data_IF_975512415686
#
_entry.id   IF_975512415686
#
_cell.length_a   1.000
_cell.length_b   1.000
_cell.length_c   1.000
_cell.angle_alpha   90.00
_cell.angle_beta   90.00
_cell.angle_gamma   90.00
#
_symmetry.space_group_name_H-M   'P 1'
#
loop_
_entity.id
_entity.type
_entity.pdbx_description
1 polymer ?
#
# COMPACT_ATOMS: atom_id res chain seq x y z
N UNK A 1 -23.54 -2.16 10.28
CA UNK A 1 -22.40 -1.63 9.69
C UNK A 1 -22.99 -1.71 7.64
N UNK A 2 -23.30 -0.37 7.48
CA UNK A 2 -23.32 -0.11 6.24
C UNK A 2 -22.37 -0.13 5.46
N UNK A 3 -21.62 -0.80 4.52
CA UNK A 3 -20.53 -0.45 3.68
C UNK A 3 -21.16 -0.21 2.31
N UNK A 4 -20.14 1.00 1.20
CA UNK A 4 -19.94 1.13 0.14
C UNK A 4 -18.79 0.66 -0.34
N UNK A 5 -18.85 0.29 -1.74
CA UNK A 5 -17.65 -0.30 -2.56
C UNK A 5 -17.83 0.40 -3.97
N UNK A 6 -16.77 1.36 -4.19
CA UNK A 6 -16.43 2.19 -5.23
C UNK A 6 -15.27 1.95 -5.78
N UNK A 7 -15.27 1.34 -7.44
CA UNK A 7 -14.61 0.70 -8.00
C UNK A 7 -14.71 -0.93 -7.93
N UNK A 8 -15.00 -1.78 -9.02
CA UNK A 8 -15.22 -3.12 -8.77
C UNK A 8 -14.39 -4.04 -9.63
N UNK A 9 -13.13 -4.03 -9.92
CA UNK A 9 -11.85 -4.08 -10.74
C UNK A 9 -11.22 -5.37 -10.13
N UNK A 10 -10.16 -5.67 -10.25
CA UNK A 10 -9.05 -6.45 -9.96
C UNK A 10 -8.86 -6.48 -8.36
N UNK A 11 -8.21 -5.97 -7.65
CA UNK A 11 -8.47 -5.68 -6.37
C UNK A 11 -10.09 -6.18 -5.62
N UNK A 12 -10.77 -5.45 -6.28
CA UNK A 12 -12.39 -5.82 -5.85
C UNK A 12 -12.66 -7.56 -5.70
N UNK A 13 -11.73 -8.27 -7.09
CA UNK A 13 -12.09 -9.41 -6.97
C UNK A 13 -11.41 -10.27 -5.78
N UNK A 14 -10.03 -9.64 -5.45
CA UNK A 14 -9.56 -10.26 -3.99
C UNK A 14 -10.41 -9.96 -2.81
N UNK A 15 -11.15 -9.18 -2.93
CA UNK A 15 -11.77 -8.75 -1.75
C UNK A 15 -13.22 -10.00 -1.75
N UNK A 16 -13.70 -9.65 -2.53
CA UNK A 16 -15.00 -10.52 -3.31
C UNK A 16 -15.02 -12.13 -1.95
N UNK A 17 -13.78 -12.70 -2.36
CA UNK A 17 -13.98 -13.98 -1.74
C UNK A 17 -13.96 -14.15 -0.20
N UNK A 18 -13.16 -12.71 0.09
CA UNK A 18 -13.34 -12.69 1.84
C UNK A 18 -14.59 -12.40 2.23
N UNK A 19 -15.16 -11.36 1.06
CA UNK A 19 -16.27 -10.41 1.84
C UNK A 19 -17.38 -11.57 1.91
N UNK A 20 -17.69 -12.62 0.94
CA UNK A 20 -18.43 -13.38 1.16
C UNK A 20 -18.29 -15.11 2.45
N UNK A 21 -17.44 -14.33 3.20
CA UNK A 21 -16.91 -15.45 4.23
C UNK A 21 -17.10 -14.23 5.47
N UNK A 22 -17.35 -13.49 5.35
CA UNK A 22 -17.75 -12.30 6.98
C UNK A 22 -19.38 -12.40 7.10
N UNK A 23 -19.57 -13.09 8.29
CA UNK A 23 -20.88 -13.18 8.61
C UNK A 23 -21.52 -11.62 9.25
N UNK A 24 -20.94 -10.47 9.12
CA UNK A 24 -21.38 -9.40 9.10
C UNK A 24 -21.57 -8.58 7.85
N UNK A 25 -21.01 -9.12 7.01
CA UNK A 25 -21.25 -8.27 5.65
C UNK A 25 -22.58 -9.46 4.58
N UNK A 26 -23.64 -8.58 4.83
CA UNK A 26 -25.10 -9.40 4.20
C UNK A 26 -25.50 -8.46 3.10
N UNK A 27 -26.21 -8.94 1.92
CA UNK A 27 -26.86 -8.22 0.87
C UNK A 27 -27.50 -7.16 1.14
N UNK A 28 -27.85 -7.44 3.12
CA UNK A 28 -28.77 -5.78 2.98
C UNK A 28 -27.98 -4.76 3.38
N UNK A 29 -26.32 -4.79 3.44
CA UNK A 29 -25.57 -3.52 4.78
C UNK A 29 -24.61 -3.66 2.94
N UNK A 30 -24.91 -3.84 1.96
CA UNK A 30 -23.51 -3.58 0.95
C UNK A 30 -24.33 -2.64 0.05
N UNK A 31 -23.67 -1.59 -0.73
CA UNK A 31 -24.29 -1.19 -2.08
C UNK A 31 -22.66 -0.87 -2.43
N UNK A 32 -22.79 -0.88 -4.07
CA UNK A 32 -21.61 -1.03 -5.19
C UNK A 32 -21.89 -0.18 -5.84
N UNK A 33 -20.78 0.96 -6.70
CA UNK A 33 -20.64 1.07 -7.53
C UNK A 33 -19.62 1.06 -8.19
N UNK A 34 -19.69 1.06 -9.95
CA UNK A 34 -18.76 1.54 -10.80
C UNK A 34 -18.66 2.06 -11.77
N UNK A 35 -17.94 2.53 -12.29
CA UNK A 35 -18.23 3.77 -14.00
C UNK A 35 -18.95 2.71 -14.85
N UNK A 36 -18.55 1.63 -14.69
CA UNK A 36 -19.25 0.64 -15.72
C UNK A 36 -19.91 -0.38 -15.53
N UNK A 37 -21.49 0.26 -15.81
CA UNK A 37 -22.83 -0.32 -15.27
C UNK A 37 -22.73 -1.56 -15.05
N UNK A 38 -22.36 -2.56 -16.26
CA UNK A 38 -22.38 -3.75 -16.58
C UNK A 38 -21.88 -4.75 -15.24
N UNK A 39 -20.41 -3.95 -15.00
CA UNK A 39 -19.38 -4.94 -13.52
C UNK A 39 -20.20 -4.49 -12.80
N UNK A 40 -20.96 -3.33 -12.16
CA UNK A 40 -21.96 -2.81 -11.40
C UNK A 40 -23.35 -4.44 -10.90
N UNK A 41 -23.52 -4.12 -12.50
CA UNK A 41 -24.96 -5.10 -12.13
C UNK A 41 -24.43 -6.76 -12.20
N UNK A 42 -23.54 -7.22 -12.92
CA UNK A 42 -22.75 -8.40 -12.62
C UNK A 42 -22.30 -8.86 -11.33
N UNK A 43 -22.02 -7.70 -10.23
CA UNK A 43 -21.58 -8.27 -8.70
C UNK A 43 -22.61 -7.82 -8.04
N UNK A 44 -24.18 -6.57 -8.39
CA UNK A 44 -24.94 -7.12 -7.40
C UNK A 44 -26.07 -8.12 -7.69
N UNK A 45 -25.92 -8.62 -8.92
CA UNK A 45 -26.23 -10.38 -9.02
C UNK A 45 -25.53 -11.30 -8.43
N UNK A 46 -24.56 -11.48 -8.30
CA UNK A 46 -23.78 -12.10 -7.85
C UNK A 46 -23.63 -12.42 -6.09
N UNK A 47 -23.79 -10.97 -5.42
CA UNK A 47 -23.71 -10.83 -4.04
C UNK A 47 -25.14 -10.47 -3.64
N UNK A 48 -25.75 -10.64 -4.58
CA UNK A 48 -27.41 -10.21 -3.94
C UNK A 48 -27.82 -8.77 -3.23
N UNK A 49 -26.82 -7.92 -3.78
CA UNK A 49 -26.86 -6.77 -2.97
C UNK A 49 -27.61 -5.68 -3.51
N UNK A 50 -26.94 -3.86 -3.13
CA UNK A 50 -27.49 -2.69 -3.44
C UNK A 50 -26.66 -2.49 -4.55
N UNK A 51 -26.85 -1.70 -5.45
CA UNK A 51 -26.08 -1.47 -6.47
C UNK A 51 -26.44 0.35 -6.38
N UNK A 52 -25.34 1.72 -6.58
CA UNK A 52 -25.81 3.02 -6.98
C UNK A 52 -25.61 2.91 -8.35
N UNK A 53 -26.10 4.16 -9.09
CA UNK A 53 -25.92 4.39 -10.13
C UNK A 53 -24.62 5.81 -10.38
N UNK A 54 -24.76 6.39 -8.87
CA UNK A 54 -24.19 8.03 -8.44
C UNK A 54 -24.04 7.82 -6.97
N UNK A 55 -22.77 8.76 -6.53
CA UNK A 55 -21.96 8.68 -5.54
C UNK A 55 -23.20 9.20 -4.06
N UNK A 56 -24.34 10.06 -4.59
CA UNK A 56 -25.21 10.65 -4.45
C UNK A 56 -26.65 9.26 -3.67
N UNK A 57 -26.46 8.51 -4.74
CA UNK A 57 -27.28 7.06 -4.38
C UNK A 57 -26.60 6.32 -3.32
N UNK A 58 -25.34 6.21 -3.49
CA UNK A 58 -24.09 5.69 -1.97
C UNK A 58 -24.47 6.45 -0.48
N UNK A 59 -24.83 7.99 -0.88
CA UNK A 59 -24.94 9.06 0.26
C UNK A 59 -26.17 8.22 1.30
N UNK A 60 -27.72 8.12 0.07
CA UNK A 60 -28.44 8.02 0.35
C UNK A 60 -28.77 6.46 1.09
N UNK A 61 -28.11 5.78 0.97
CA UNK A 61 -27.50 4.38 1.60
C UNK A 61 -27.35 4.61 2.79
N UNK A 62 -26.46 5.27 3.44
CA UNK A 62 -26.39 6.06 4.60
C UNK A 62 -25.24 4.92 4.97
N UNK A 63 -23.75 4.70 4.07
CA UNK A 63 -22.82 3.73 4.26
C UNK A 63 -22.19 4.27 5.91
N UNK A 64 -22.02 3.58 7.08
CA UNK A 64 -20.65 4.14 7.92
C UNK A 64 -19.78 4.61 7.14
N UNK A 65 -18.78 3.10 6.40
CA UNK A 65 -17.75 3.68 5.56
C UNK A 65 -17.63 3.71 4.00
N UNK A 66 -17.18 4.19 3.15
CA UNK A 66 -16.71 3.49 2.08
C UNK A 66 -14.96 2.93 1.68
N UNK A 67 -15.38 1.63 1.12
CA UNK A 67 -14.02 1.42 0.10
C UNK A 67 -13.55 1.71 -1.02
N UNK A 68 -12.88 2.99 -1.27
CA UNK A 68 -12.45 3.02 -2.85
C UNK A 68 -11.48 2.32 -3.16
N UNK A 69 -11.75 1.54 -4.34
CA UNK A 69 -10.65 0.81 -5.48
C UNK A 69 -10.64 1.33 -6.62
N UNK A 70 -11.57 2.06 -6.97
CA UNK A 70 -11.13 2.80 -8.66
C UNK A 70 -9.27 2.92 -8.84
N UNK A 71 -8.99 3.11 -10.36
CA UNK A 71 -7.87 4.07 -10.55
C UNK A 71 -7.14 4.79 -9.80
N UNK A 72 -5.94 4.50 -9.52
CA UNK A 72 -5.38 5.34 -8.43
C UNK A 72 -5.18 6.65 -8.47
N UNK A 73 -5.80 7.35 -9.98
CA UNK A 73 -5.38 8.90 -9.81
C UNK A 73 -7.01 9.69 -9.54
N UNK A 74 -8.26 8.57 -8.97
CA UNK A 74 -9.23 9.14 -8.95
C UNK A 74 -9.71 9.02 -7.02
N UNK A 75 -8.28 8.13 -6.47
CA UNK A 75 -9.16 7.75 -5.02
C UNK A 75 -9.30 9.38 -4.50
N UNK A 76 -8.24 10.25 -5.24
CA UNK A 76 -8.17 11.25 -3.54
C UNK A 76 -9.76 12.26 -3.81
N UNK A 77 -10.15 12.14 -5.36
CA UNK A 77 -11.76 12.75 -5.89
C UNK A 77 -12.36 12.18 -4.99
N UNK A 78 -12.34 10.98 -5.02
CA UNK A 78 -13.71 10.04 -4.28
C UNK A 78 -13.32 10.42 -2.89
N UNK A 79 -12.20 9.73 -2.11
CA UNK A 79 -12.45 10.29 -0.58
C UNK A 79 -12.54 11.44 -0.17
N UNK A 80 -12.19 12.33 -0.98
CA UNK A 80 -12.61 14.21 -0.69
C UNK A 80 -14.23 13.89 -0.50
N UNK A 81 -14.91 13.63 -2.15
CA UNK A 81 -16.33 13.67 -2.22
C UNK A 81 -16.79 13.19 -0.52
N UNK A 82 -16.68 11.58 -0.16
CA UNK A 82 -17.41 11.34 0.69
C UNK A 82 -16.97 11.59 2.10
N UNK A 83 -15.83 12.23 2.38
CA UNK A 83 -15.42 12.88 3.28
C UNK A 83 -16.05 13.93 3.76
N UNK A 84 -15.97 14.88 2.73
CA UNK A 84 -17.20 16.46 2.71
C UNK A 84 -18.40 16.13 3.00
N UNK A 85 -19.15 15.05 2.80
CA UNK A 85 -20.47 14.14 3.18
C UNK A 85 -20.48 13.63 4.44
N UNK A 86 -19.54 13.47 5.25
CA UNK A 86 -19.49 12.79 6.54
C UNK A 86 -19.59 11.20 6.73
N UNK A 87 -18.83 10.71 5.74
CA UNK A 87 -18.60 8.92 5.69
C UNK A 87 -16.77 9.01 5.84
N UNK A 88 -16.79 8.18 6.57
CA UNK A 88 -15.59 7.31 6.37
C UNK A 88 -14.99 6.57 5.74
N UNK A 89 -13.95 7.00 5.23
CA UNK A 89 -12.87 6.30 4.03
C UNK A 89 -11.96 5.79 4.07
N UNK A 90 -11.81 4.16 3.67
CA UNK A 90 -11.03 3.34 3.75
C UNK A 90 -10.27 3.16 2.19
N UNK A 91 -9.20 3.93 1.63
CA UNK A 91 -8.74 3.64 0.21
C UNK A 91 -7.82 2.32 -0.14
N UNK A 92 -7.72 1.86 -1.37
CA UNK A 92 -6.68 1.69 -1.53
C UNK A 92 -5.29 2.71 -2.17
N UNK A 93 -4.45 2.17 -1.94
CA UNK A 93 -3.19 2.62 -2.05
C UNK A 93 -2.95 3.25 -3.78
N UNK A 94 -2.28 3.91 -3.97
CA UNK A 94 -2.04 5.33 -3.37
C UNK A 94 -3.50 5.71 -2.81
N UNK A 95 -3.59 6.66 -1.57
CA UNK A 95 -4.55 7.39 -1.68
C UNK A 95 -4.87 8.56 -2.39
N UNK A 96 -3.48 9.17 -2.38
CA UNK A 96 -3.38 10.54 -3.81
C UNK A 96 -2.08 10.05 -4.26
N UNK A 97 -2.00 11.13 -5.71
CA UNK A 97 -0.92 11.58 -6.40
C UNK A 97 -0.03 12.28 -5.95
N UNK A 98 -0.74 12.99 -4.91
CA UNK A 98 0.24 14.36 -4.18
C UNK A 98 0.33 14.41 -2.76
N UNK A 99 1.47 15.51 -2.78
CA UNK A 99 1.62 15.29 -1.13
C UNK A 99 0.33 16.08 -0.50
N UNK A 100 0.01 17.46 -1.47
CA UNK A 100 -1.10 18.42 -1.05
C UNK A 100 -2.13 17.93 -1.10
N UNK A 101 -2.66 16.72 -1.55
CA UNK A 101 -3.87 16.26 -1.59
C UNK A 101 -4.15 15.56 -0.71
N UNK A 102 -2.69 14.56 0.00
CA UNK A 102 -3.07 14.10 1.21
C UNK A 102 -3.27 15.05 2.53
N UNK A 103 -2.58 16.38 2.69
CA UNK A 103 -2.57 17.02 3.61
C UNK A 103 -4.37 17.77 3.89
N UNK A 104 -4.59 17.58 2.16
CA UNK A 104 -5.95 18.11 1.88
C UNK A 104 -6.72 17.20 2.65
N UNK A 105 -7.09 15.58 2.45
CA UNK A 105 -7.54 15.00 2.94
C UNK A 105 -7.82 14.71 4.46
N UNK A 106 -6.54 14.94 5.33
CA UNK A 106 -6.12 14.76 6.20
C UNK A 106 -6.75 15.96 7.04
N UNK A 107 -6.59 17.06 6.64
CA UNK A 107 -7.22 18.02 7.33
C UNK A 107 -8.52 17.74 7.55
N UNK A 108 -9.05 17.49 6.12
CA UNK A 108 -11.11 17.36 5.97
C UNK A 108 -11.42 16.01 6.63
N UNK A 109 -10.69 15.02 7.25
CA UNK A 109 -11.03 14.04 7.82
C UNK A 109 -11.31 14.18 9.57
N UNK A 110 -9.79 15.28 9.67
CA UNK A 110 -9.78 15.96 11.32
C UNK A 110 -11.12 16.78 11.66
N UNK A 111 -11.18 17.85 10.41
CA UNK A 111 -12.14 18.45 10.70
C UNK A 111 -13.56 18.39 11.17
N UNK A 112 -14.33 17.02 10.30
CA UNK A 112 -15.27 16.29 10.30
C UNK A 112 -15.16 15.28 11.39
N UNK A 113 -14.29 14.81 12.07
CA UNK A 113 -14.20 14.00 12.84
C UNK A 113 -14.28 12.45 12.28
N UNK A 114 -13.62 12.31 10.92
CA UNK A 114 -14.03 11.21 10.41
C UNK A 114 -12.00 10.30 10.89
N UNK A 115 -12.71 8.92 10.37
CA UNK A 115 -11.73 7.77 9.97
C UNK A 115 -11.01 7.84 8.63
N UNK A 116 -10.03 8.70 8.19
CA UNK A 116 -9.72 8.20 6.79
C UNK A 116 -8.27 7.22 7.22
N UNK A 117 -8.46 5.70 6.33
CA UNK A 117 -7.59 5.04 6.15
C UNK A 117 -7.10 4.64 4.77
N UNK A 118 -5.91 3.59 4.61
CA UNK A 118 -4.98 3.39 3.41
C UNK A 118 -4.98 2.17 3.85
N UNK A 119 -4.73 0.96 2.56
CA UNK A 119 -4.89 -0.41 2.44
C UNK A 119 -3.35 -0.80 2.09
N UNK A 120 -2.74 -0.53 2.98
CA UNK A 120 -0.91 -0.73 3.02
C UNK A 120 -0.91 -2.22 4.03
N UNK A 121 -1.93 -3.31 3.44
CA UNK A 121 -2.23 -4.09 4.00
C UNK A 121 -0.44 -5.49 4.28
N UNK A 122 0.62 -4.96 3.70
CA UNK A 122 1.87 -5.54 3.81
C UNK A 122 2.36 -5.40 5.68
N UNK A 123 2.03 -4.18 6.21
CA UNK A 123 2.49 -3.75 7.36
C UNK A 123 1.59 -4.91 8.35
N UNK A 124 0.17 -5.44 7.94
CA UNK A 124 0.13 -6.68 8.86
C UNK A 124 -0.07 -8.17 8.70
N UNK A 125 1.25 -8.29 7.48
CA UNK A 125 1.32 -9.52 7.44
C UNK A 125 2.55 -10.49 8.31
N UNK A 126 2.06 -11.42 9.22
CA UNK A 126 2.82 -11.64 10.46
C UNK A 126 4.20 -11.62 10.10
N UNK A 127 5.27 -11.99 9.24
CA UNK A 127 6.21 -11.46 8.75
C UNK A 127 7.15 -10.23 9.05
N UNK A 128 6.13 -9.43 8.56
CA UNK A 128 6.40 -7.95 8.75
C UNK A 128 6.13 -7.42 10.15
N UNK A 129 5.16 -7.94 10.69
CA UNK A 129 4.74 -7.61 12.04
C UNK A 129 5.99 -8.01 13.09
N UNK A 130 6.36 -9.49 12.67
CA UNK A 130 7.63 -9.65 13.73
C UNK A 130 8.72 -8.93 13.14
N UNK A 131 9.16 -9.42 11.64
CA UNK A 131 10.52 -8.08 11.59
C UNK A 131 10.76 -6.71 12.65
N UNK A 132 9.28 -5.97 12.45
CA UNK A 132 9.30 -4.67 12.98
C UNK A 132 9.67 -5.43 14.68
N UNK A 133 8.74 -6.10 15.32
CA UNK A 133 9.32 -6.32 16.57
C UNK A 133 10.51 -6.80 16.85
N UNK A 134 11.65 -7.18 15.82
CA UNK A 134 12.61 -7.78 16.25
C UNK A 134 13.59 -6.82 16.24
N UNK A 135 13.34 -5.67 15.18
CA UNK A 135 13.95 -4.41 15.20
C UNK A 135 13.78 -3.23 16.58
N UNK A 136 12.48 -3.47 16.68
CA UNK A 136 12.27 -2.61 17.76
C UNK A 136 12.31 -3.09 19.17
N UNK A 137 12.31 -4.21 19.42
CA UNK A 137 13.12 -5.26 20.84
C UNK A 137 14.63 -4.90 21.05
N UNK A 138 15.24 -4.34 19.79
CA UNK A 138 16.79 -4.85 19.60
C UNK A 138 17.40 -5.69 19.12
N UNK A 139 16.78 -6.41 18.81
CA UNK A 139 17.69 -7.85 18.74
C UNK A 139 18.80 -7.96 17.38
N UNK A 140 18.13 -6.73 16.91
CA UNK A 140 19.41 -6.88 15.63
C UNK A 140 20.39 -5.42 16.28
N UNK A 141 20.40 -5.01 17.43
CA UNK A 141 21.58 -3.83 17.69
C UNK A 141 21.27 -2.67 17.05
N UNK A 142 22.37 -2.27 16.90
CA UNK A 142 22.08 -0.59 15.72
C UNK A 142 21.96 -0.96 14.31
N UNK A 143 20.81 -0.71 13.55
CA UNK A 143 20.77 -0.98 12.44
C UNK A 143 21.93 -0.04 11.33
N UNK A 144 22.31 -0.99 10.29
CA UNK A 144 23.37 -0.44 9.53
C UNK A 144 23.40 -0.25 8.35
N UNK A 145 21.95 -1.39 7.80
CA UNK A 145 21.92 -1.87 5.94
C UNK A 145 20.56 -2.37 6.10
N UNK A 146 19.96 -1.85 4.99
CA UNK A 146 18.97 -2.25 5.02
C UNK A 146 18.59 -2.35 3.25
N UNK A 147 18.18 -2.70 2.90
CA UNK A 147 17.41 -3.33 1.07
C UNK A 147 16.02 -3.42 1.07
N UNK A 148 15.28 -3.45 -0.35
CA UNK A 148 14.15 -3.51 -0.52
C UNK A 148 14.55 -3.91 -1.92
N UNK A 149 14.19 -5.16 -2.37
CA UNK A 149 14.01 -5.88 -3.71
C UNK A 149 12.79 -6.04 -4.15
N UNK A 150 12.45 -5.63 -5.58
CA UNK A 150 11.17 -5.96 -6.27
C UNK A 150 11.10 -6.10 -7.64
N UNK A 151 11.11 -7.33 -8.07
CA UNK A 151 11.76 -7.83 -9.11
C UNK A 151 11.06 -8.24 -9.54
N UNK A 152 9.51 -8.17 -10.52
CA UNK A 152 8.22 -8.38 -11.12
C UNK A 152 8.35 -9.04 -12.47
N UNK A 153 7.67 -9.52 -12.99
CA UNK A 153 7.25 -9.48 -14.40
C UNK A 153 5.88 -8.87 -14.76
N UNK A 154 5.93 -8.17 -15.42
CA UNK A 154 4.75 -7.41 -15.87
C UNK A 154 4.49 -7.22 -17.73
N UNK A 155 4.14 -7.79 -18.57
CA UNK A 155 4.25 -7.57 -19.91
C UNK A 155 3.30 -6.77 -20.21
N UNK A 156 3.43 -6.23 -21.43
CA UNK A 156 2.75 -4.72 -22.22
C UNK A 156 1.33 -5.02 -21.80
N UNK A 157 0.58 -6.48 -21.95
CA UNK A 157 -0.87 -6.42 -22.01
C UNK A 157 -1.33 -5.79 -20.43
N UNK A 158 -0.47 -5.87 -19.23
CA UNK A 158 -0.61 -5.51 -18.52
C UNK A 158 -1.27 -4.20 -18.03
N UNK A 159 -0.81 -3.25 -18.87
CA UNK A 159 -0.35 -1.43 -19.36
C UNK A 159 -1.58 -1.51 -20.20
N UNK A 160 -2.31 -2.60 -20.45
CA UNK A 160 -3.38 -2.01 -21.93
C UNK A 160 -4.43 -0.96 -21.68
N UNK A 161 -4.88 -0.70 -20.16
CA UNK A 161 -5.65 0.29 -19.85
C UNK A 161 -5.46 1.84 -20.05
N UNK A 162 -6.03 2.23 -19.79
CA UNK A 162 -6.07 3.96 -20.29
C UNK A 162 -5.53 4.69 -18.75
N UNK A 163 -4.79 3.86 -17.68
CA UNK A 163 -4.39 4.59 -16.49
C UNK A 163 -3.13 3.57 -15.89
N UNK A 164 -3.08 2.40 -16.20
CA UNK A 164 -1.76 1.90 -15.41
C UNK A 164 -0.46 2.58 -16.34
N UNK A 165 0.83 2.84 -15.57
CA UNK A 165 1.88 3.15 -16.32
C UNK A 165 1.54 4.85 -16.49
N UNK A 166 0.88 5.90 -16.49
CA UNK A 166 0.80 6.77 -16.87
C UNK A 166 0.44 7.63 -15.30
N UNK A 167 1.90 8.66 -15.89
CA UNK A 167 1.95 9.68 -14.41
C UNK A 167 0.51 10.40 -13.79
N UNK A 168 -0.03 11.03 -14.30
CA UNK A 168 -1.12 11.80 -13.89
C UNK A 168 -1.97 10.48 -13.21
N UNK A 169 -2.11 9.15 -13.53
CA UNK A 169 -3.18 8.13 -12.82
C UNK A 169 -2.22 7.40 -11.91
N UNK A 170 -1.28 6.48 -12.18
CA UNK A 170 -0.75 5.69 -11.72
C UNK A 170 0.95 6.03 -11.16
N UNK A 171 1.40 6.61 -12.09
CA UNK A 171 2.51 6.26 -12.18
C UNK A 171 3.66 5.33 -12.41
N UNK A 172 4.38 4.98 -12.26
CA UNK A 172 5.42 3.46 -12.68
C UNK A 172 5.45 2.57 -11.61
N UNK A 173 6.61 1.85 -11.76
CA UNK A 173 6.90 0.23 -10.43
C UNK A 173 7.16 1.02 -9.31
N UNK A 174 7.34 2.44 -9.33
CA UNK A 174 8.06 2.93 -7.50
C UNK A 174 6.26 3.51 -7.32
N UNK A 175 5.49 3.86 -7.08
CA UNK A 175 4.07 4.20 -6.84
C UNK A 175 3.22 3.06 -7.00
N UNK A 176 3.45 2.48 -7.73
CA UNK A 176 2.04 1.51 -8.45
C UNK A 176 2.28 0.29 -7.32
N UNK A 177 3.52 -0.56 -7.98
CA UNK A 177 3.77 -1.99 -6.72
C UNK A 177 4.57 -1.59 -5.63
N UNK A 178 6.10 -1.15 -6.28
CA UNK A 178 6.59 -0.81 -4.73
C UNK A 178 6.47 -0.06 -3.63
N UNK A 179 5.40 0.50 -4.26
CA UNK A 179 5.04 1.45 -2.86
C UNK A 179 4.27 1.00 -1.15
N UNK A 180 4.11 -0.51 -1.83
CA UNK A 180 3.75 -1.41 -0.42
C UNK A 180 5.32 -2.01 0.24
N UNK A 181 6.26 -2.25 0.08
CA UNK A 181 7.41 -2.52 0.03
C UNK A 181 7.80 -1.75 0.76
N UNK A 182 7.90 -0.16 0.04
CA UNK A 182 8.55 1.34 0.96
C UNK A 182 8.16 1.47 1.94
N UNK A 183 6.55 1.23 1.69
CA UNK A 183 5.85 1.70 2.98
C UNK A 183 6.57 0.44 4.29
N UNK A 184 6.31 -0.53 3.67
CA UNK A 184 6.74 -1.40 5.00
C UNK A 184 8.26 -1.55 5.65
N UNK A 185 9.03 -1.21 4.73
CA UNK A 185 10.65 -1.07 4.66
C UNK A 185 10.79 0.25 5.75
N UNK A 186 9.69 1.69 5.60
CA UNK A 186 9.76 2.44 6.39
C UNK A 186 9.19 2.59 8.14
N UNK A 187 7.77 1.62 7.48
CA UNK A 187 7.19 1.28 9.04
C UNK A 187 7.80 0.51 9.63
N UNK A 188 9.02 -0.24 9.21
CA UNK A 188 9.93 -1.50 10.18
C UNK A 188 11.32 -0.35 10.57
N UNK A 189 12.11 0.15 9.79
CA UNK A 189 13.17 0.69 9.78
C UNK A 189 12.95 2.20 10.10
N UNK A 190 11.94 3.55 10.17
CA UNK A 190 11.82 4.36 10.17
C UNK A 190 11.84 5.12 9.02
N UNK A 191 11.97 6.39 9.11
CA UNK A 191 11.15 7.41 7.66
C UNK A 191 12.66 7.55 6.87
N UNK A 192 12.88 7.41 6.09
CA UNK A 192 13.65 7.57 4.47
C UNK A 192 14.12 9.44 4.86
N UNK A 193 15.14 10.01 5.03
CA UNK A 193 15.71 10.86 5.44
C UNK A 193 16.05 11.83 3.83
N UNK A 194 16.99 10.90 3.11
CA UNK A 194 17.84 11.17 1.39
C UNK A 194 17.56 10.11 0.69
N UNK A 195 17.33 10.38 -0.40
CA UNK A 195 17.69 9.44 -1.70
C UNK A 195 18.03 10.04 -2.58
N UNK A 196 18.88 9.12 -3.50
CA UNK A 196 19.19 9.24 -4.69
C UNK A 196 19.05 7.87 -5.86
N UNK A 197 18.72 8.27 -6.67
CA UNK A 197 17.36 7.50 -7.74
C UNK A 197 18.26 7.59 -8.92
N UNK A 198 18.06 6.89 -9.63
CA UNK A 198 17.81 6.65 -11.33
C UNK A 198 16.75 5.41 -11.82
N UNK A 199 16.14 5.98 -12.89
CA UNK A 199 15.38 5.27 -13.60
C UNK A 199 15.00 5.42 -15.05
N UNK A 200 14.34 4.40 -15.24
CA UNK A 200 14.29 3.82 -17.06
C UNK A 200 13.01 3.54 -17.56
N UNK A 201 12.47 3.64 -18.30
CA UNK A 201 11.40 2.74 -19.24
C UNK A 201 12.44 1.92 -20.11
N UNK A 202 12.56 0.69 -19.24
CA UNK A 202 14.04 -0.30 -20.00
C UNK A 202 13.13 -1.47 -21.04
N UNK A 203 11.85 -1.58 -20.98
CA UNK A 203 11.24 -2.80 -21.43
C UNK A 203 9.48 -2.74 -21.85
N UNK A 204 8.83 -2.20 -21.15
CA UNK A 204 7.69 -1.74 -21.54
C UNK A 204 7.29 -0.75 -22.21
N UNK A 205 6.40 -0.33 -22.96
CA UNK A 205 6.15 1.18 -23.61
C UNK A 205 5.12 1.89 -22.88
N UNK A 206 5.07 2.43 -21.84
CA UNK A 206 5.10 3.09 -21.04
C UNK A 206 5.37 4.62 -20.65
N UNK A 207 4.36 5.49 -20.45
CA UNK A 207 4.83 6.92 -19.99
C UNK A 207 6.00 7.20 -18.78
N UNK A 208 5.55 6.34 -17.79
CA UNK A 208 6.47 6.41 -16.67
C UNK A 208 7.27 5.60 -16.67
N UNK A 209 7.95 4.68 -15.64
CA UNK A 209 9.09 4.14 -15.43
C UNK A 209 8.91 2.39 -15.41
N UNK A 210 9.43 1.69 -15.60
CA UNK A 210 9.44 -0.06 -15.14
C UNK A 210 10.34 -0.03 -14.37
N UNK A 211 11.41 0.45 -14.22
CA UNK A 211 12.42 0.57 -13.21
C UNK A 211 13.22 1.34 -12.87
N UNK A 212 13.32 1.17 -11.19
CA UNK A 212 14.07 2.06 -10.22
C UNK A 212 14.73 1.45 -9.51
N UNK A 213 16.08 2.46 -9.28
CA UNK A 213 17.39 2.13 -8.29
C UNK A 213 17.81 3.03 -7.67
N UNK A 214 17.39 2.98 -6.44
CA UNK A 214 17.46 3.73 -5.30
C UNK A 214 18.70 3.58 -4.01
N UNK A 215 19.47 4.36 -3.82
CA UNK A 215 20.34 4.39 -2.20
C UNK A 215 19.78 5.45 -1.54
N UNK A 216 19.47 4.65 -0.47
CA UNK A 216 18.73 5.61 0.67
C UNK A 216 19.33 5.67 1.46
N UNK A 217 19.36 7.19 2.83
CA UNK A 217 20.11 7.27 4.13
C UNK A 217 18.46 7.42 5.41
N UNK A 218 18.37 6.71 5.96
CA UNK A 218 16.96 6.88 6.93
C UNK A 218 17.61 7.69 8.17
N UNK A 219 16.44 8.04 9.14
CA UNK A 219 16.68 9.17 9.83
C UNK A 219 17.87 8.47 11.49
N UNK A 220 17.65 7.16 11.52
CA UNK A 220 18.64 6.26 12.64
C UNK A 220 20.06 6.42 12.02
N UNK A 221 19.72 7.04 11.03
CA UNK A 221 21.93 6.71 9.95
C UNK A 221 22.23 5.62 9.30
N UNK A 222 21.28 4.25 9.40
CA UNK A 222 21.37 3.49 8.58
C UNK A 222 21.20 3.62 7.04
N UNK A 223 22.03 2.92 6.54
CA UNK A 223 22.36 3.51 5.04
C UNK A 223 21.20 1.95 3.83
N UNK A 224 20.77 2.47 2.83
CA UNK A 224 19.97 1.60 2.00
C UNK A 224 19.62 1.02 0.59
N UNK A 225 19.04 0.47 0.17
CA UNK A 225 18.78 0.47 -1.27
C UNK A 225 17.29 0.04 -1.71
N UNK A 226 16.89 0.69 -2.91
CA UNK A 226 15.18 0.02 -3.39
C UNK A 226 15.51 0.18 -5.03
N UNK A 227 15.37 -1.64 -4.88
CA UNK A 227 15.48 -1.99 -5.83
C UNK A 227 13.93 -2.70 -6.57
N UNK A 228 13.49 -1.68 -7.83
CA UNK A 228 11.95 -2.00 -7.98
C UNK A 228 11.67 -2.08 -9.69
N UNK A 229 11.74 -3.45 -10.41
CA UNK A 229 11.54 -3.18 -11.59
C UNK A 229 10.21 -4.36 -11.96
N UNK A 230 9.78 -3.89 -13.07
CA UNK A 230 8.64 -4.87 -13.45
C UNK A 230 8.99 -5.03 -14.98
N UNK A 231 10.14 -5.11 -15.38
CA UNK A 231 10.59 -5.59 -16.34
C UNK A 231 11.68 -6.98 -16.66
N UNK A 232 11.46 -7.53 -15.29
CA UNK A 232 12.09 -8.45 -14.91
C UNK A 232 11.57 -9.87 -15.63
N UNK A 233 12.31 -10.79 -16.26
CA UNK A 233 11.83 -11.79 -17.16
C UNK A 233 12.32 -13.11 -16.79
N UNK A 234 11.31 -14.82 -17.35
CA UNK A 234 10.23 -14.44 -17.21
C UNK A 234 9.22 -14.20 -16.22
N UNK A 235 9.42 -14.17 -15.18
CA UNK A 235 8.51 -14.44 -14.31
C UNK A 235 8.76 -13.32 -13.51
N UNK A 236 7.77 -13.38 -11.91
CA UNK A 236 7.85 -12.80 -10.84
C UNK A 236 9.28 -13.15 -10.04
N UNK A 237 10.47 -12.26 -9.39
CA UNK A 237 11.54 -13.35 -9.28
C UNK A 237 11.89 -12.93 -7.48
N UNK A 238 11.63 -11.99 -6.93
CA UNK A 238 12.07 -11.39 -5.96
C UNK A 238 11.11 -10.42 -5.35
N UNK A 239 10.43 -10.58 -3.95
CA UNK A 239 9.86 -9.34 -3.20
C UNK A 239 10.55 -9.61 -1.99
N UNK A 240 11.36 -8.66 -1.21
CA UNK A 240 12.16 -8.99 -0.12
C UNK A 240 12.55 -7.29 0.35
N UNK A 241 12.60 -7.68 1.70
CA UNK A 241 13.40 -6.69 2.30
C UNK A 241 14.00 -7.07 3.41
N UNK A 242 15.51 -6.74 3.47
CA UNK A 242 16.49 -7.24 4.42
C UNK A 242 16.82 -6.07 5.50
N UNK A 243 17.17 -6.76 6.81
CA UNK A 243 17.56 -5.54 7.78
C UNK A 243 18.98 -6.34 8.51
N UNK A 244 20.09 -5.68 8.29
CA UNK A 244 21.12 -5.85 9.50
C UNK A 244 21.68 -5.18 10.22
N UNK A 245 22.01 -5.14 11.47
CA UNK A 245 22.62 -4.34 12.40
C UNK A 245 23.72 -4.95 12.99
N UNK A 246 24.51 -4.25 14.05
CA UNK A 246 25.23 -5.07 14.57
C UNK A 246 25.20 -6.52 15.69
N UNK A 247 24.31 -6.99 15.50
CA UNK A 247 24.01 -8.29 16.24
C UNK A 247 23.34 -8.85 15.25
N UNK A 248 22.91 -9.22 14.13
CA UNK A 248 22.61 -9.74 13.30
C UNK A 248 21.48 -9.49 11.88
N UNK A 249 20.71 -10.15 11.47
CA UNK A 249 20.32 -9.71 9.98
C UNK A 249 18.96 -10.49 10.09
N UNK A 250 18.34 -10.09 9.03
CA UNK A 250 16.99 -10.68 9.03
C UNK A 250 16.41 -10.49 7.15
N UNK A 251 16.29 -11.48 6.59
CA UNK A 251 15.44 -11.30 5.53
C UNK A 251 14.02 -11.42 5.15
N UNK A 252 13.28 -10.65 4.88
CA UNK A 252 11.69 -11.69 4.47
C UNK A 252 11.80 -11.01 3.14
N UNK A 253 10.71 -11.88 2.69
CA UNK A 253 10.89 -12.17 1.05
C UNK A 253 9.36 -13.21 1.20
N UNK A 254 9.51 -13.86 -0.25
CA UNK A 254 8.05 -14.31 -0.99
C UNK A 254 6.95 -13.12 -1.19
N UNK A 255 6.27 -13.68 -2.20
CA UNK A 255 5.61 -13.25 -3.20
C UNK A 255 5.00 -12.05 -2.78
N UNK A 256 4.67 -11.95 -1.44
CA UNK A 256 3.87 -10.70 -0.73
C UNK A 256 4.55 -10.35 0.32
N UNK A 257 5.80 -10.30 0.64
CA UNK A 257 6.69 -10.47 1.73
C UNK A 257 5.95 -11.39 3.04
N UNK A 258 5.86 -12.41 2.62
CA UNK A 258 4.58 -13.46 3.37
C UNK A 258 5.74 -14.30 4.22
N UNK A 259 6.70 -14.22 4.37
CA UNK A 259 7.93 -15.13 4.52
C UNK A 259 9.33 -14.89 4.67
N UNK A 260 9.45 -15.29 5.99
CA UNK A 260 10.78 -15.64 6.86
C UNK A 260 12.08 -16.22 5.85
N UNK A 261 12.65 -15.85 5.05
CA UNK A 261 14.13 -16.22 4.32
C UNK A 261 14.89 -16.57 4.54
N UNK A 262 15.43 -15.71 5.23
CA UNK A 262 17.07 -16.37 6.40
C UNK A 262 16.82 -15.38 7.57
N UNK A 263 17.96 -15.53 8.59
CA UNK A 263 18.04 -14.84 9.17
C UNK A 263 19.24 -15.41 10.58
N UNK A 264 20.14 -14.30 10.94
CA UNK A 264 21.41 -14.77 12.02
C UNK A 264 21.33 -13.72 13.19
N UNK A 265 21.29 -14.36 14.26
CA UNK A 265 21.28 -13.46 15.09
C UNK A 265 22.84 -14.07 16.21
N UNK A 266 23.58 -12.82 16.38
CA UNK A 266 24.76 -13.56 18.06
C UNK A 266 24.45 -13.86 18.87
N UNK A 267 23.05 -13.30 19.54
CA UNK A 267 22.38 -13.91 20.81
C UNK A 267 20.80 -13.92 20.48
N UNK A 268 20.61 -15.22 19.84
CA UNK A 268 19.39 -15.81 19.26
C UNK A 268 18.50 -16.05 20.97
N UNK A 269 17.52 -15.21 21.04
CA UNK A 269 16.60 -15.97 21.74
C UNK A 269 16.00 -17.03 21.93
N UNK A 270 15.36 -18.38 22.37
CA UNK A 270 14.46 -19.20 22.29
C UNK A 270 13.17 -19.07 21.87
N UNK A 271 12.68 -17.97 22.54
CA UNK A 271 11.36 -17.73 21.88
C UNK A 271 11.05 -16.71 20.65
N UNK A 272 12.26 -15.81 20.32
CA UNK A 272 12.61 -15.49 18.96
C UNK A 272 12.46 -16.74 17.55
N UNK A 273 13.17 -17.74 17.76
CA UNK A 273 13.34 -18.80 17.18
C UNK A 273 11.70 -19.22 16.32
N UNK A 274 11.50 -19.61 17.65
CA UNK A 274 9.78 -19.90 17.82
C UNK A 274 8.73 -19.15 16.50
N UNK A 275 8.98 -17.60 16.99
CA UNK A 275 8.07 -16.62 16.42
C UNK A 275 8.22 -16.69 14.65
N UNK A 276 9.91 -16.86 14.62
CA UNK A 276 10.42 -17.09 13.47
C UNK A 276 9.68 -18.07 12.60
N UNK A 277 9.52 -19.51 13.07
CA UNK A 277 9.20 -20.77 12.09
C UNK A 277 7.83 -20.42 12.43
N UNK A 278 7.11 -19.63 12.99
CA UNK A 278 5.67 -19.61 12.59
C UNK A 278 5.04 -18.54 12.24
N UNK A 279 5.88 -17.44 11.64
CA UNK A 279 5.17 -16.07 11.05
C UNK A 279 5.78 -16.12 9.46
N UNK A 280 5.79 -17.20 9.00
CA UNK A 280 5.48 -17.26 7.78
C UNK A 280 4.30 -18.14 7.44
N UNK A 281 3.78 -17.39 5.84
CA UNK A 281 2.15 -17.68 5.80
C UNK A 281 1.84 -18.21 4.36
N UNK A 282 1.46 -18.69 4.19
CA UNK A 282 1.28 -19.27 2.80
C UNK A 282 0.17 -18.69 2.06
N UNK A 283 0.74 -18.37 0.69
CA UNK A 283 -0.39 -17.09 -0.25
C UNK A 283 -0.72 -17.45 -1.49
N UNK A 284 -1.83 -17.30 -2.05
CA UNK A 284 -2.47 -17.36 -3.31
C UNK A 284 -1.53 -16.41 -4.64
N UNK A 285 -1.06 -15.48 -4.38
CA UNK A 285 -0.74 -14.38 -5.42
C UNK A 285 -0.02 -13.07 -4.47
N UNK A 286 0.37 -11.96 -5.21
CA UNK A 286 1.22 -10.63 -5.26
C UNK A 286 0.04 -10.17 -3.50
N UNK A 287 -0.90 -10.05 -3.67
CA UNK A 287 -2.51 -9.42 -2.90
C UNK A 287 -1.80 -10.05 -1.64
N UNK A 288 -1.36 -11.11 -1.31
CA UNK A 288 -1.42 -11.74 0.43
C UNK A 288 -2.56 -12.10 0.69
N UNK A 289 -3.16 -12.12 2.02
CA UNK A 289 -3.77 -12.72 3.23
C UNK A 289 -4.00 -11.18 3.65
N UNK A 290 -3.55 -10.13 4.05
CA UNK A 290 -3.88 -9.31 5.16
C UNK A 290 -4.63 -8.09 4.66
N UNK A 291 -5.48 -8.27 3.49
CA UNK A 291 -6.36 -7.16 3.32
C UNK A 291 -7.69 -7.08 4.26
N UNK A 292 -8.03 -8.31 4.30
CA UNK A 292 -8.77 -8.53 5.39
C UNK A 292 -8.92 -7.93 6.90
N UNK A 293 -7.72 -8.25 7.64
CA UNK A 293 -7.20 -7.85 8.75
C UNK A 293 -6.92 -6.31 9.18
N UNK A 294 -6.83 -5.56 7.34
CA UNK A 294 -6.69 -4.04 7.38
C UNK A 294 -8.67 -3.48 7.60
N UNK A 295 -9.35 -4.44 6.57
CA UNK A 295 -10.84 -3.78 6.78
C UNK A 295 -11.36 -4.56 8.20
N UNK A 296 -10.97 -5.06 9.10
CA UNK A 296 -11.47 -5.78 10.24
C UNK A 296 -10.85 -4.33 11.37
N UNK A 297 -9.25 -4.19 11.12
CA UNK A 297 -8.68 -3.24 11.97
C UNK A 297 -9.64 -2.38 12.00
N UNK A 298 -10.12 -1.40 10.45
CA UNK A 298 -10.64 -0.04 10.44
C UNK A 298 -12.19 -0.40 10.79
N UNK A 299 -12.60 -1.06 10.76
CA UNK A 299 -13.68 -1.48 11.08
C UNK A 299 -14.29 -1.34 12.60
N UNK A 300 -13.02 -2.03 13.33
CA UNK A 300 -12.73 -2.04 14.84
C UNK A 300 -12.58 -0.55 15.35
N UNK A 301 -12.05 0.12 14.16
CA UNK A 301 -11.73 1.95 15.03
C UNK A 301 -13.05 2.62 15.03
N UNK A 302 -13.66 2.35 14.06
CA UNK A 302 -15.14 2.99 13.95
C UNK A 302 -16.20 2.45 15.03
N UNK A 303 -16.34 1.18 16.02
CA UNK A 303 -16.94 0.25 16.77
C UNK A 303 -16.62 0.65 17.63
N UNK A 304 -15.08 0.10 18.22
CA UNK A 304 -14.66 0.18 19.80
C UNK A 304 -14.11 1.44 19.72
N UNK A 305 -14.22 2.29 19.01
CA UNK A 305 -12.77 3.42 19.25
C UNK A 305 -11.12 2.90 19.41
N UNK A 306 -10.77 2.32 18.53
CA UNK A 306 -9.71 1.59 18.83
C UNK A 306 -9.03 2.58 17.97
N UNK A 307 -7.40 2.94 18.00
CA UNK A 307 -6.82 2.95 16.73
C UNK A 307 -6.49 2.39 15.95
N UNK A 308 -6.52 3.22 14.52
CA UNK A 308 -6.25 2.20 13.23
C UNK A 308 -5.30 2.88 12.80
N UNK A 309 -4.27 1.32 12.89
CA UNK A 309 -3.02 1.60 12.72
C UNK A 309 -2.62 2.24 11.28
N UNK A 310 -3.19 2.11 10.42
CA UNK A 310 -2.85 2.72 8.87
C UNK A 310 -4.08 3.57 8.21
N UNK A 311 -4.01 4.64 9.44
CA UNK A 311 -4.69 5.65 9.27
C UNK A 311 -4.13 6.97 8.09
N UNK A 312 -4.35 7.60 7.71
CA UNK A 312 -3.69 8.29 6.31
C UNK A 312 -2.58 9.40 6.58
N UNK A 313 -2.40 9.73 8.06
CA UNK A 313 -0.83 10.04 8.45
C UNK A 313 -0.12 9.41 8.43
N UNK A 314 0.07 8.43 9.28
CA UNK A 314 0.94 6.69 9.03
C UNK A 314 1.15 7.24 8.09
N UNK A 315 0.88 7.32 6.78
CA UNK A 315 1.65 6.72 5.35
C UNK A 315 2.24 8.25 4.79
N UNK A 316 2.13 9.51 5.41
CA UNK A 316 2.60 10.73 4.80
C UNK A 316 3.89 10.25 4.22
N UNK A 317 4.94 10.03 5.13
CA UNK A 317 6.31 9.45 4.85
C UNK A 317 6.52 8.75 3.68
N UNK A 318 5.47 7.87 3.46
CA UNK A 318 4.97 6.93 2.21
C UNK A 318 5.33 7.68 0.81
N UNK A 319 4.41 8.43 0.81
CA UNK A 319 4.11 9.69 -0.37
C UNK A 319 5.40 10.52 -0.61
N UNK A 320 5.70 11.14 0.45
CA UNK A 320 6.92 12.06 0.81
C UNK A 320 8.12 11.12 -0.04
N UNK A 321 8.62 9.99 0.45
CA UNK A 321 9.50 9.46 0.08
C UNK A 321 9.72 9.03 -1.54
N UNK A 322 8.05 8.79 -2.10
CA UNK A 322 7.59 8.66 -3.63
C UNK A 322 8.02 9.43 -4.57
N UNK A 323 7.58 11.03 -3.76
CA UNK A 323 7.77 11.87 -4.79
C UNK A 323 9.55 12.68 -4.24
N UNK A 324 10.05 11.73 -3.29
CA UNK A 324 11.49 11.73 -3.29
C UNK A 324 12.20 11.51 -4.24
N UNK A 325 12.09 10.21 -4.70
CA UNK A 325 12.48 9.43 -5.25
C UNK A 325 12.68 9.40 -6.97
N UNK A 326 11.51 10.27 -7.39
CA UNK A 326 10.88 10.79 -8.24
C UNK A 326 11.78 12.02 -8.91
N UNK A 327 11.54 13.24 -7.59
CA UNK A 327 12.38 14.53 -7.94
C UNK A 327 13.85 14.10 -7.63
N UNK A 328 14.78 13.02 -7.23
CA UNK A 328 16.21 12.86 -7.22
C UNK A 328 16.50 12.08 -8.88
N UNK A 329 15.97 11.45 -9.29
CA UNK A 329 15.97 10.61 -10.74
C UNK A 329 15.72 11.96 -11.75
N UNK A 330 14.55 13.24 -11.35
CA UNK A 330 14.37 13.99 -12.15
C UNK A 330 15.42 15.12 -12.01
N UNK A 331 16.29 15.20 -11.19
CA UNK A 331 17.15 16.27 -10.75
C UNK A 331 18.62 16.13 -11.01
N UNK A 332 18.88 14.47 -11.08
CA UNK A 332 20.02 13.28 -10.92
C UNK A 332 20.97 14.32 -9.92
N UNK A 333 20.39 14.25 -8.51
CA UNK A 333 20.97 14.58 -7.53
C UNK A 333 20.08 14.04 -6.41
N UNK A 334 21.02 13.86 -5.12
CA UNK A 334 21.14 13.67 -3.91
C UNK A 334 19.68 14.53 -3.21
N UNK A 335 19.11 14.16 -2.85
CA UNK A 335 17.63 15.00 -2.93
C UNK A 335 17.09 14.90 -0.60
N UNK A 336 16.50 15.93 -0.19
CA UNK A 336 15.82 15.07 1.20
C UNK A 336 14.70 15.14 0.97
N UNK A 337 13.87 14.07 1.38
CA UNK A 337 12.74 13.91 1.51
C UNK A 337 11.57 15.01 2.27
N UNK A 338 10.75 15.53 1.98
CA UNK A 338 10.29 16.99 2.18
C UNK A 338 9.13 16.84 1.94
N UNK A 339 8.00 18.51 1.85
CA UNK A 339 6.59 18.00 1.35
C UNK A 339 7.06 18.49 -0.22
N UNK A 340 7.90 18.72 -0.74
CA UNK A 340 7.97 19.51 -2.00
C UNK A 340 7.91 17.97 -3.00
N UNK A 341 7.12 18.29 -4.18
CA UNK A 341 6.69 17.48 -4.90
C UNK A 341 7.00 17.48 -6.12
N UNK A 342 7.16 16.24 -7.23
CA UNK A 342 7.60 15.64 -8.60
C UNK A 342 6.67 16.50 -9.37
N UNK A 343 7.70 16.69 -10.22
CA UNK A 343 7.17 17.45 -11.55
C UNK A 343 6.05 16.97 -12.61
N UNK A 344 6.37 15.37 -12.18
CA UNK A 344 5.53 14.23 -13.15
C UNK A 344 4.39 13.64 -12.34
N UNK A 345 4.74 13.05 -11.25
CA UNK A 345 3.88 12.15 -10.89
C UNK A 345 2.38 12.87 -10.11
N UNK A 346 1.27 12.42 -10.88
CA UNK A 346 -0.17 13.57 -10.84
C UNK A 346 -0.27 14.68 -11.71
N UNK A 347 0.45 14.68 -12.53
CA UNK A 347 0.43 15.72 -13.61
C UNK A 347 -0.19 15.44 -14.78
#
# INVERSE_FOLDING_TARGET
>A
MNIGIIGLGRVFNHYLTNFLTYEFITKNNLILFDKNSEITQKYREKLACQSANSFEEIINFKPNFVIISSPSGLHFQHAKFFLENNINVLSEKPICMSINEQIELTNLAKKNNLNCGVIFQNRLNRSIELLKRIVEDGFLGKINICSMKLYWSRDQSYYKDDWHGRWKMDGGVINQQAIHHIDALQWVNGPIKKVFAMEGNLLNDLEAEDTMMACVNFENNSLGTIEATTAFRPRDYEASITISGDKGFIKVGGIALNKIIDYSFLDCDPSIKTLIETSSEEVKSGYGNSHLKVIDSFINSLTNKEDFLIDIESTFNTTKVIHALYRSSESNKLVNTSNEESNRLGK
#
